data_IF_749125697832
#
_entry.id   IF_749125697832
#
_cell.length_a   1.000
_cell.length_b   1.000
_cell.length_c   1.000
_cell.angle_alpha   90.00
_cell.angle_beta   90.00
_cell.angle_gamma   90.00
#
_symmetry.space_group_name_H-M   'P 1'
#
loop_
_entity.id
_entity.type
_entity.pdbx_description
1 polymer ?
#
# COMPACT_ATOMS: atom_id res chain seq x y z
N UNK A 1 7.92 -2.66 -19.07
CA UNK A 1 6.69 -1.93 -17.62
C UNK A 1 7.77 -1.36 -16.43
N UNK A 2 8.07 0.21 -16.27
CA UNK A 2 8.94 0.73 -15.02
C UNK A 2 8.26 0.81 -13.91
N UNK A 3 8.98 0.04 -12.83
CA UNK A 3 7.95 0.52 -11.65
C UNK A 3 8.33 1.94 -11.44
N UNK A 4 6.78 2.39 -10.64
CA UNK A 4 7.09 3.92 -9.88
C UNK A 4 8.16 3.98 -9.07
N UNK A 5 8.58 5.59 -9.09
CA UNK A 5 9.14 6.02 -8.06
C UNK A 5 9.11 5.44 -6.76
N UNK A 6 9.99 5.46 -5.77
CA UNK A 6 9.63 4.93 -4.47
C UNK A 6 8.73 6.25 -3.64
N UNK A 7 8.01 6.35 -2.88
CA UNK A 7 7.56 7.82 -1.63
C UNK A 7 8.44 7.93 -0.94
N UNK A 8 8.30 9.05 -1.09
CA UNK A 8 9.31 9.95 0.50
C UNK A 8 8.93 9.10 1.76
N UNK A 9 9.75 8.96 2.71
CA UNK A 9 9.42 8.46 4.17
C UNK A 9 8.55 9.57 4.65
N UNK A 10 7.34 9.55 5.89
CA UNK A 10 7.02 10.49 6.20
C UNK A 10 7.58 11.72 7.34
N UNK A 11 7.39 12.49 7.24
CA UNK A 11 8.32 13.57 8.17
C UNK A 11 8.42 13.45 9.79
N UNK A 12 7.10 12.50 9.76
CA UNK A 12 6.41 12.87 11.36
C UNK A 12 6.87 11.05 12.28
N UNK A 13 7.63 10.70 11.43
CA UNK A 13 8.13 9.12 12.11
C UNK A 13 8.98 9.18 12.86
N UNK A 14 8.57 8.11 14.40
CA UNK A 14 9.39 8.08 15.13
C UNK A 14 10.76 8.15 15.12
N UNK A 15 11.90 8.94 15.95
CA UNK A 15 12.97 8.85 15.50
C UNK A 15 13.88 7.49 16.01
N UNK A 16 14.12 6.64 15.68
CA UNK A 16 14.45 5.36 16.37
C UNK A 16 15.34 5.57 17.50
N UNK A 17 14.88 5.11 18.47
CA UNK A 17 16.28 5.08 19.58
C UNK A 17 16.74 6.32 20.26
N UNK A 18 15.79 7.43 19.85
CA UNK A 18 15.81 8.60 20.45
C UNK A 18 15.81 8.97 22.19
N UNK A 19 15.04 8.02 22.46
CA UNK A 19 15.05 7.81 23.69
C UNK A 19 15.77 6.53 24.34
N UNK A 20 17.03 7.20 25.04
CA UNK A 20 17.97 6.70 25.50
C UNK A 20 18.64 6.71 27.29
N UNK A 21 17.44 7.19 27.98
CA UNK A 21 17.92 7.70 29.30
C UNK A 21 17.82 6.30 30.07
N UNK A 22 18.31 6.31 31.26
CA UNK A 22 17.72 4.95 31.72
C UNK A 22 16.56 4.52 32.46
N UNK A 23 15.95 5.32 32.89
CA UNK A 23 14.28 5.52 32.86
C UNK A 23 13.47 4.74 31.84
N UNK A 24 13.99 5.12 30.29
CA UNK A 24 13.23 5.03 29.23
C UNK A 24 13.21 3.44 28.84
N UNK A 25 14.30 2.28 29.67
CA UNK A 25 14.19 1.11 29.48
C UNK A 25 12.95 0.57 30.24
N UNK A 26 12.93 0.63 31.55
CA UNK A 26 11.51 0.33 32.15
C UNK A 26 10.32 0.53 31.00
N UNK A 27 10.25 1.61 30.97
CA UNK A 27 8.89 1.84 30.74
C UNK A 27 8.85 1.45 29.16
N UNK A 28 9.74 1.11 28.08
CA UNK A 28 9.65 0.54 27.31
C UNK A 28 9.29 -1.24 27.15
N UNK A 29 10.48 -1.57 28.62
CA UNK A 29 9.28 -2.93 29.08
C UNK A 29 8.19 -3.08 29.31
N UNK A 30 7.46 -2.41 29.80
CA UNK A 30 6.16 -2.01 30.39
C UNK A 30 4.85 -2.04 28.72
N UNK A 31 5.67 -1.26 27.98
CA UNK A 31 5.30 -1.26 26.66
C UNK A 31 4.96 -1.88 25.78
N UNK A 32 6.30 -2.87 25.82
CA UNK A 32 6.38 -3.90 24.92
C UNK A 32 5.31 -5.19 25.30
N UNK A 33 4.91 -5.35 26.44
CA UNK A 33 3.39 -5.67 27.22
C UNK A 33 2.34 -5.63 25.77
N UNK A 34 2.29 -4.45 26.37
CA UNK A 34 0.93 -4.16 24.93
C UNK A 34 1.32 -4.69 23.33
N UNK A 35 2.39 -4.19 23.02
CA UNK A 35 2.89 -5.13 21.36
C UNK A 35 2.36 -6.44 21.77
N UNK A 36 2.91 -7.57 22.68
CA UNK A 36 2.43 -8.69 23.05
C UNK A 36 1.10 -9.27 23.01
N UNK A 37 0.15 -8.03 23.67
CA UNK A 37 -1.38 -8.01 23.82
C UNK A 37 -2.00 -8.14 22.76
N UNK A 38 -1.35 -7.52 21.60
CA UNK A 38 -1.91 -6.50 20.08
C UNK A 38 -2.25 -8.04 19.51
N UNK A 39 -0.37 -8.66 19.85
CA UNK A 39 -0.35 -9.87 18.80
C UNK A 39 -1.44 -10.48 18.96
N UNK A 40 -1.35 -10.94 20.44
CA UNK A 40 -2.51 -11.85 20.56
C UNK A 40 -3.93 -11.67 20.21
N UNK A 41 -3.92 -10.79 20.10
CA UNK A 41 -5.42 -10.49 19.76
C UNK A 41 -5.72 -10.14 18.18
N UNK A 42 -4.55 -10.35 17.83
CA UNK A 42 -4.92 -10.64 16.40
C UNK A 42 -4.45 -11.90 15.67
N UNK A 43 -3.63 -12.84 16.26
CA UNK A 43 -3.76 -14.18 16.43
C UNK A 43 -5.09 -14.90 16.76
N UNK A 44 -6.22 -14.31 17.81
CA UNK A 44 -7.06 -14.88 18.40
C UNK A 44 -8.18 -14.37 17.08
N UNK A 45 -8.21 -13.62 16.44
CA UNK A 45 -9.01 -13.19 15.10
C UNK A 45 -9.03 -13.76 14.10
N UNK A 46 -7.23 -14.33 13.43
CA UNK A 46 -7.11 -14.86 12.35
C UNK A 46 -6.51 -13.79 11.53
N UNK A 47 -6.10 -12.76 11.92
CA UNK A 47 -5.58 -11.55 11.31
C UNK A 47 -3.86 -12.03 11.41
N UNK A 48 -3.59 -13.12 10.43
CA UNK A 48 -1.99 -13.40 10.18
C UNK A 48 -1.94 -12.12 9.45
N UNK A 49 -2.20 -11.32 8.35
CA UNK A 49 -0.94 -9.94 7.77
C UNK A 49 -0.67 -9.30 9.12
N UNK A 50 -1.78 -9.02 9.71
CA UNK A 50 -1.49 -8.05 10.89
C UNK A 50 -0.44 -7.91 12.04
N UNK A 51 -0.57 -9.41 12.09
CA UNK A 51 -0.06 -10.47 13.18
C UNK A 51 1.20 -10.67 12.72
N UNK A 52 1.68 -10.75 11.08
CA UNK A 52 2.88 -11.06 11.14
C UNK A 52 3.79 -9.68 10.65
N UNK A 53 2.97 -8.07 10.52
CA UNK A 53 3.63 -7.16 9.75
C UNK A 53 4.01 -6.70 11.68
N UNK A 54 3.55 -6.54 12.60
CA UNK A 54 3.70 -6.19 13.93
C UNK A 54 4.78 -7.56 14.35
N UNK A 55 4.91 -8.77 14.14
CA UNK A 55 5.76 -9.53 14.61
C UNK A 55 7.22 -8.65 13.86
N UNK A 56 7.16 -8.02 12.75
CA UNK A 56 8.75 -7.43 12.09
C UNK A 56 8.63 -6.66 13.25
N UNK A 57 7.75 -5.28 12.79
CA UNK A 57 7.99 -4.04 13.40
C UNK A 57 8.56 -4.28 15.04
N UNK A 58 8.05 -5.21 15.77
CA UNK A 58 8.90 -5.37 17.24
C UNK A 58 10.14 -6.35 16.90
N UNK A 59 10.07 -6.98 15.84
CA UNK A 59 11.55 -7.75 16.37
C UNK A 59 12.82 -7.13 15.45
N UNK A 60 12.43 -6.61 14.06
CA UNK A 60 13.46 -5.78 13.34
C UNK A 60 14.20 -4.75 14.32
N UNK A 61 15.36 -4.18 13.98
CA UNK A 61 16.17 -3.19 14.87
C UNK A 61 17.45 -2.80 13.05
N UNK A 62 16.80 -3.22 12.18
CA UNK A 62 17.46 -3.18 11.23
C UNK A 62 17.33 -1.54 10.13
N UNK A 63 18.06 -0.77 10.19
CA UNK A 63 17.55 0.45 9.15
C UNK A 63 17.46 -0.32 7.62
N UNK A 64 16.94 0.23 7.23
CA UNK A 64 16.40 0.55 5.88
C UNK A 64 15.23 -0.63 5.79
N UNK A 65 14.80 -1.56 6.64
CA UNK A 65 14.26 -2.88 6.42
C UNK A 65 12.94 -2.69 5.23
N UNK A 66 13.05 -3.79 4.61
CA UNK A 66 12.29 -3.62 3.53
C UNK A 66 11.40 -4.58 3.66
N UNK A 67 10.16 -5.04 4.29
CA UNK A 67 9.19 -6.25 4.18
C UNK A 67 8.91 -6.61 2.66
N UNK A 68 9.05 -7.50 2.05
CA UNK A 68 9.01 -7.57 0.78
C UNK A 68 7.75 -8.94 1.05
N UNK A 69 6.55 -8.14 -0.21
CA UNK A 69 5.09 -8.45 -0.04
C UNK A 69 5.36 -10.18 -1.75
N UNK A 70 6.38 -10.19 -2.14
CA UNK A 70 6.07 -11.19 -2.98
C UNK A 70 6.82 -12.71 -2.98
N UNK A 71 7.13 -13.28 -2.09
CA UNK A 71 7.30 -14.28 -1.22
C UNK A 71 5.82 -14.88 -0.42
N UNK A 72 4.93 -13.57 -0.39
CA UNK A 72 3.65 -13.96 0.43
C UNK A 72 2.49 -13.51 -0.49
N UNK A 73 2.33 -14.08 -1.29
CA UNK A 73 1.46 -13.93 -2.23
C UNK A 73 0.04 -14.41 -1.86
N UNK A 74 -0.10 -15.04 -0.71
CA UNK A 74 -1.70 -15.33 -0.07
C UNK A 74 -1.95 -13.52 0.30
N UNK A 75 -1.17 -13.06 1.09
CA UNK A 75 -1.49 -11.28 1.62
C UNK A 75 -1.41 -10.17 0.14
N UNK A 76 -0.71 -10.36 -0.94
CA UNK A 76 -1.00 -9.95 -2.33
C UNK A 76 -2.09 -10.17 -2.43
N UNK A 77 -2.74 -11.89 -2.67
CA UNK A 77 -3.91 -11.73 -2.77
C UNK A 77 -4.90 -11.29 -2.17
N UNK A 78 -4.65 -11.28 -0.86
CA UNK A 78 -5.69 -10.88 -0.01
C UNK A 78 -5.61 -9.10 -0.35
N UNK A 79 -4.82 -8.54 -0.35
CA UNK A 79 -4.89 -6.60 -0.81
C UNK A 79 -5.34 -6.63 -2.25
N UNK A 80 -5.17 -7.77 -3.20
CA UNK A 80 -5.85 -7.65 -4.35
C UNK A 80 -7.33 -7.79 -4.27
N UNK A 81 -8.02 -8.32 -3.55
CA UNK A 81 -9.36 -8.56 -3.29
C UNK A 81 -10.17 -7.42 -2.41
N UNK A 82 -9.58 -6.60 -2.26
CA UNK A 82 -10.00 -5.81 -1.47
C UNK A 82 -10.80 -4.31 -2.38
N UNK A 83 -12.08 -3.87 -1.74
CA UNK A 83 -13.06 -3.31 -3.40
C UNK A 83 -12.10 -2.03 -3.50
N UNK A 84 -11.40 -1.44 -2.51
CA UNK A 84 -10.98 -0.63 -2.80
C UNK A 84 -9.71 -0.19 -3.61
N UNK A 85 -8.34 -1.43 -3.48
CA UNK A 85 -7.63 -2.15 -4.51
C UNK A 85 -8.04 -2.52 -5.55
N UNK A 86 -9.52 -3.06 -5.85
CA UNK A 86 -9.85 -3.18 -7.52
C UNK A 86 -10.10 -2.16 -8.04
N UNK A 87 -11.18 -0.85 -7.26
CA UNK A 87 -11.62 0.28 -7.38
C UNK A 87 -10.41 1.07 -8.32
N UNK A 88 -9.37 1.23 -7.49
CA UNK A 88 -7.79 1.27 -8.09
C UNK A 88 -7.47 1.04 -8.98
N UNK A 89 -7.19 -0.32 -8.82
CA UNK A 89 -6.90 -0.83 -10.18
C UNK A 89 -7.79 -0.57 -11.09
N UNK A 90 -8.92 -0.27 -11.87
CA UNK A 90 -10.09 -0.05 -12.39
C UNK A 90 -9.83 1.34 -12.61
N UNK A 91 -9.11 2.56 -12.08
CA UNK A 91 -9.49 3.14 -12.26
C UNK A 91 -8.04 3.85 -12.90
N UNK A 92 -6.64 2.97 -12.56
CA UNK A 92 -5.26 3.18 -12.91
C UNK A 92 -5.96 2.71 -14.69
N UNK A 93 -6.71 1.04 -14.93
CA UNK A 93 -6.58 0.96 -16.64
C UNK A 93 -7.33 2.08 -16.94
N UNK A 94 -8.53 2.62 -16.67
CA UNK A 94 -9.59 3.63 -17.47
C UNK A 94 -8.30 4.79 -17.79
N UNK A 95 -7.18 5.04 -16.73
CA UNK A 95 -6.18 5.95 -17.00
C UNK A 95 -5.28 6.07 -18.30
N UNK A 96 -4.87 4.68 -18.46
CA UNK A 96 -4.06 4.13 -19.16
C UNK A 96 -4.40 3.70 -20.56
N UNK A 97 -5.83 3.78 -20.69
CA UNK A 97 -6.73 3.42 -21.54
C UNK A 97 -6.83 5.02 -22.27
N UNK A 98 -7.19 5.80 -21.74
CA UNK A 98 -7.64 7.28 -22.53
C UNK A 98 -6.18 7.68 -23.03
N UNK A 99 -5.17 7.41 -22.14
CA UNK A 99 -3.66 8.13 -22.35
C UNK A 99 -3.10 7.36 -24.02
N UNK A 100 -3.30 6.24 -23.78
CA UNK A 100 -2.81 5.26 -25.03
C UNK A 100 -4.15 5.48 -26.11
N UNK A 101 -4.65 5.75 -26.17
CA UNK A 101 -5.95 7.01 -27.31
C UNK A 101 -5.61 7.86 -27.76
N UNK A 102 -5.25 8.90 -26.59
CA UNK A 102 -4.29 10.38 -27.05
C UNK A 102 -3.36 10.34 -27.73
N UNK A 103 -2.35 9.20 -27.10
CA UNK A 103 -1.16 9.10 -28.26
C UNK A 103 -1.17 8.69 -29.54
N UNK A 104 -1.91 7.63 -29.87
CA UNK A 104 -2.16 6.91 -31.32
C UNK A 104 -3.05 8.51 -32.11
N UNK A 105 -3.72 9.31 -31.09
CA UNK A 105 -4.36 10.22 -32.21
C UNK A 105 -3.49 11.45 -32.09
N UNK A 106 -2.69 11.76 -31.43
CA UNK A 106 -1.69 12.51 -31.58
C UNK A 106 -0.69 12.27 -32.36
N UNK A 107 0.20 10.78 -32.75
CA UNK A 107 0.84 10.18 -33.36
C UNK A 107 0.16 8.66 -33.82
N UNK A 108 -0.61 9.09 -34.85
CA UNK A 108 -0.85 7.02 -35.61
C UNK A 108 0.46 6.17 -36.15
N UNK A 109 1.69 6.81 -35.95
CA UNK A 109 2.76 5.93 -36.62
C UNK A 109 2.89 5.09 -34.53
N UNK A 110 2.22 5.33 -33.86
CA UNK A 110 2.14 4.53 -32.86
C UNK A 110 1.23 3.56 -32.49
N UNK A 111 0.14 3.11 -33.35
CA UNK A 111 -0.77 2.08 -33.55
C UNK A 111 0.19 0.87 -33.86
N UNK A 112 0.15 -0.43 -32.92
CA UNK A 112 0.89 -1.55 -33.20
C UNK A 112 2.02 -1.17 -32.52
N UNK A 113 2.35 -0.51 -31.68
CA UNK A 113 3.45 -0.12 -30.85
C UNK A 113 3.19 -0.24 -29.45
N UNK A 114 4.30 -1.29 -28.96
CA UNK A 114 4.13 -1.03 -27.16
C UNK A 114 4.74 -0.49 -26.80
N UNK A 115 3.64 0.76 -26.33
CA UNK A 115 3.64 2.03 -24.97
C UNK A 115 3.77 1.51 -23.79
N UNK A 116 4.79 2.03 -22.89
CA UNK A 116 5.06 1.71 -21.36
C UNK A 116 3.88 3.14 -20.89
N UNK A 117 2.73 2.76 -19.95
CA UNK A 117 1.91 3.75 -19.67
C UNK A 117 1.61 3.41 -18.61
N UNK A 118 1.81 4.54 -17.36
CA UNK A 118 1.80 4.48 -16.25
C UNK A 118 0.11 5.12 -15.73
N UNK A 119 -0.51 3.97 -14.59
CA UNK A 119 -1.71 5.10 -14.24
C UNK A 119 -1.27 6.22 -13.29
N UNK A 120 -2.48 7.53 -14.05
CA UNK A 120 -2.48 8.33 -13.41
C UNK A 120 -3.71 9.16 -12.31
N UNK A 121 -3.09 8.83 -11.24
CA UNK A 121 -4.25 9.04 -10.12
C UNK A 121 -4.57 10.78 -9.67
N UNK A 122 -5.64 11.16 -9.15
CA UNK A 122 -5.50 12.34 -8.82
C UNK A 122 -5.67 12.10 -7.22
N UNK A 123 -4.76 12.73 -6.22
CA UNK A 123 -5.36 12.47 -5.27
C UNK A 123 -5.79 13.65 -4.22
N UNK A 124 -6.85 13.33 -3.38
CA UNK A 124 -7.25 14.89 -2.67
C UNK A 124 -5.84 14.89 -1.50
N UNK A 125 -5.33 16.30 -0.67
CA UNK A 125 -5.89 17.70 -1.36
C UNK A 125 -5.24 17.97 -2.10
N UNK A 126 -4.19 17.70 -2.79
CA UNK A 126 -3.28 18.74 -3.73
C UNK A 126 -3.90 18.56 -4.42
N UNK A 127 -4.73 17.49 -5.47
CA UNK A 127 -5.03 17.26 -6.65
C UNK A 127 -3.85 17.75 -7.71
N UNK A 128 -2.98 17.12 -7.39
CA UNK A 128 -1.96 16.60 -8.58
C UNK A 128 -1.91 15.55 -8.89
N UNK A 129 -1.84 15.57 -10.16
CA UNK A 129 -1.30 14.03 -10.62
C UNK A 129 -0.18 13.38 -10.18
N UNK A 130 -0.77 11.81 -9.17
CA UNK A 130 0.50 10.95 -9.19
C UNK A 130 0.08 9.80 -9.44
N UNK A 131 1.25 8.81 -9.95
CA UNK A 131 1.16 7.34 -10.00
C UNK A 131 0.90 6.83 -8.82
N UNK A 132 0.69 7.10 -8.08
CA UNK A 132 0.68 6.95 -6.54
C UNK A 132 -1.07 6.87 -6.34
N UNK A 133 -1.72 6.30 -6.16
CA UNK A 133 -3.11 6.51 -5.56
C UNK A 133 -3.04 5.83 -3.91
N UNK A 134 -3.49 6.70 -3.04
CA UNK A 134 -3.65 6.51 -1.92
C UNK A 134 -4.97 5.37 -1.57
N UNK A 135 -4.26 4.60 -0.72
CA UNK A 135 -5.67 3.31 -0.50
C UNK A 135 -6.05 3.00 0.67
N UNK A 136 -7.68 3.11 1.05
CA UNK A 136 -7.94 2.86 2.38
C UNK A 136 -8.97 1.80 2.31
N UNK A 137 -8.40 0.35 2.85
CA UNK A 137 -9.18 -0.80 2.43
C UNK A 137 -10.02 -0.80 3.81
N UNK A 138 -11.36 -1.09 3.51
CA UNK A 138 -12.35 -1.02 5.30
C UNK A 138 -13.03 -2.62 5.00
N UNK A 139 -13.04 -3.09 4.07
CA UNK A 139 -13.76 -4.34 3.54
C UNK A 139 -12.89 -5.82 4.42
N UNK A 140 -11.22 -5.80 4.24
CA UNK A 140 -10.89 -6.65 5.20
C UNK A 140 -10.21 -6.39 6.71
N UNK A 141 -10.88 -6.47 7.65
CA UNK A 141 -9.95 -6.56 8.62
C UNK A 141 -8.80 -6.50 9.17
N UNK A 142 -8.01 -7.72 8.53
CA UNK A 142 -6.66 -8.18 8.87
C UNK A 142 -5.70 -7.10 7.30
N UNK A 143 -5.89 -6.93 6.74
CA UNK A 143 -5.41 -5.60 5.91
C UNK A 143 -5.76 -4.44 6.43
N UNK A 144 -6.92 -3.68 6.79
CA UNK A 144 -6.91 -2.94 7.63
C UNK A 144 -5.99 -2.68 9.00
N UNK A 145 -6.03 -3.72 9.64
CA UNK A 145 -4.95 -3.47 10.80
C UNK A 145 -3.34 -3.73 10.88
N UNK A 146 -3.26 -4.60 9.51
CA UNK A 146 -1.85 -4.65 8.79
C UNK A 146 -1.43 -3.37 8.13
N UNK A 147 -2.44 -2.77 7.42
CA UNK A 147 -1.61 -1.66 6.69
C UNK A 147 -2.52 -0.27 7.45
N UNK A 148 -3.89 -0.35 7.38
CA UNK A 148 -4.34 0.90 7.52
C UNK A 148 -4.51 1.56 6.02
N UNK A 149 -3.37 2.19 5.81
CA UNK A 149 -3.23 3.06 4.20
C UNK A 149 -2.38 2.97 3.92
N UNK A 150 -2.45 2.35 2.59
CA UNK A 150 -0.98 2.33 1.53
C UNK A 150 -1.07 2.60 -0.06
N UNK A 151 0.23 2.62 -0.53
CA UNK A 151 -0.26 3.25 -1.87
C UNK A 151 -0.64 2.47 -3.19
N UNK A 152 -0.85 2.21 -4.13
CA UNK A 152 -1.14 1.17 -5.22
C UNK A 152 -0.99 1.76 -6.60
N UNK A 153 -0.17 1.28 -7.62
CA UNK A 153 0.25 1.78 -8.52
C UNK A 153 -0.34 0.88 -9.65
N UNK A 154 -0.28 1.23 -10.77
CA UNK A 154 -0.91 0.24 -12.10
C UNK A 154 -0.18 0.91 -12.86
N UNK A 155 0.75 -0.26 -13.39
CA UNK A 155 1.74 -0.39 -14.78
C UNK A 155 1.59 -0.83 -15.59
N UNK A 156 1.84 -0.50 -16.85
CA UNK A 156 1.42 -1.03 -17.86
C UNK A 156 2.38 -1.16 -19.43
N UNK A 157 2.48 -1.93 -19.80
CA UNK A 157 2.88 -2.76 -21.30
C UNK A 157 1.93 -2.44 -22.11
N UNK A 158 1.59 -1.23 -23.00
CA UNK A 158 0.05 -0.85 -23.72
C UNK A 158 0.29 -1.30 -25.17
N UNK A 159 -0.66 -2.25 -25.85
CA UNK A 159 -0.76 -2.06 -27.63
C UNK A 159 -1.69 -1.37 -27.90
N UNK A 160 -1.97 -0.28 -28.73
CA UNK A 160 -3.54 -0.20 -29.15
C UNK A 160 -2.77 -0.74 -30.74
N UNK A 161 -3.97 -1.40 -31.15
CA UNK A 161 -4.13 -1.79 -32.29
C UNK A 161 -5.12 -0.81 -33.58
N UNK A 162 -4.47 -0.89 -34.53
CA UNK A 162 -5.26 0.23 -36.32
C UNK A 162 -6.19 -0.64 -36.09
N UNK A 163 -7.80 0.23 -36.66
CA UNK A 163 -8.83 -0.36 -36.63
C UNK A 163 -8.92 -1.01 -37.97
N UNK A 164 -9.41 -2.28 -37.48
CA UNK A 164 -10.06 -3.35 -38.57
C UNK A 164 -11.33 -3.21 -39.08
N UNK A 165 -11.99 -3.65 -40.27
CA UNK A 165 -13.31 -3.48 -40.41
C UNK A 165 -14.11 -2.59 -39.64
N UNK A 166 -15.15 -2.91 -38.87
CA UNK A 166 -16.35 -1.16 -38.40
C UNK A 166 -15.47 -0.26 -37.61
N UNK A 167 -14.08 -0.20 -37.62
CA UNK A 167 -13.30 1.48 -37.08
C UNK A 167 -13.22 1.19 -36.12
N UNK A 168 -13.84 0.23 -35.32
CA UNK A 168 -13.45 0.22 -33.90
C UNK A 168 -11.76 0.36 -33.35
N UNK A 169 -11.32 0.91 -32.37
CA UNK A 169 -9.98 0.92 -31.46
C UNK A 169 -9.99 -0.24 -30.62
N UNK A 170 -9.09 -0.99 -31.24
CA UNK A 170 -8.81 -2.34 -29.57
C UNK A 170 -7.77 -1.99 -29.07
N UNK A 171 -7.38 -2.27 -27.16
CA UNK A 171 -5.94 -2.39 -26.93
C UNK A 171 -5.97 -3.79 -25.95
N UNK A 172 -4.23 -3.99 -25.94
CA UNK A 172 -3.80 -5.02 -25.33
C UNK A 172 -3.24 -3.94 -24.20
N UNK A 173 -3.78 -4.59 -22.77
CA UNK A 173 -2.61 -3.79 -21.70
C UNK A 173 -2.49 -5.01 -20.76
N UNK A 174 -1.18 -5.19 -20.70
CA UNK A 174 -0.39 -6.26 -19.84
C UNK A 174 -0.44 -5.11 -18.74
N UNK A 175 -0.20 -5.77 -17.19
CA UNK A 175 -0.23 -4.52 -16.65
C UNK A 175 0.68 -5.43 -15.11
N UNK A 176 0.80 -4.65 -14.36
CA UNK A 176 1.34 -4.87 -12.45
C UNK A 176 0.87 -4.12 -11.59
N UNK A 177 0.36 -4.48 -10.97
CA UNK A 177 -0.08 -3.73 -9.65
C UNK A 177 1.04 -3.70 -8.75
N UNK A 178 1.71 -2.63 -8.10
CA UNK A 178 2.21 -2.00 -6.96
C UNK A 178 1.86 -1.95 -5.91
N UNK A 179 2.78 -2.42 -4.79
CA UNK A 179 2.05 -1.63 -3.44
C UNK A 179 3.00 -1.21 -2.32
N UNK A 180 3.03 -0.26 -2.30
CA UNK A 180 3.99 0.19 -0.76
C UNK A 180 3.39 0.83 -0.08
N UNK A 181 3.96 0.70 1.23
CA UNK A 181 3.41 1.41 2.63
C UNK A 181 4.84 1.67 3.04
N UNK A 182 4.66 2.65 3.88
CA UNK A 182 5.87 3.09 5.04
C UNK A 182 5.21 2.90 6.41
N UNK A 183 5.10 1.16 6.55
CA UNK A 183 4.76 0.86 7.99
C UNK A 183 5.62 1.44 9.15
N UNK A 184 4.54 1.83 10.01
CA UNK A 184 4.57 2.24 11.11
C UNK A 184 3.18 2.75 11.87
N UNK A 185 3.17 1.49 13.25
CA UNK A 185 1.83 1.40 14.20
C UNK A 185 1.14 2.90 14.60
N UNK A 186 2.02 3.83 14.81
CA UNK A 186 1.75 4.85 15.13
C UNK A 186 0.93 6.25 14.60
N UNK A 187 0.25 6.00 13.41
CA UNK A 187 -0.66 6.94 12.77
C UNK A 187 -1.84 6.33 12.66
N UNK A 188 -2.36 5.24 13.30
CA UNK A 188 -3.49 4.30 13.15
C UNK A 188 -4.87 5.23 13.12
N UNK A 189 -4.57 6.02 14.33
CA UNK A 189 -5.49 7.06 15.26
C UNK A 189 -6.73 7.84 13.72
N UNK A 190 -5.68 8.10 13.15
CA UNK A 190 -6.63 8.40 11.69
C UNK A 190 -7.22 8.06 10.60
N UNK A 191 -7.22 6.60 10.92
CA UNK A 191 -7.56 5.18 9.68
C UNK A 191 -8.43 4.99 10.34
N UNK A 192 -8.80 4.70 11.44
CA UNK A 192 -9.92 4.15 12.01
C UNK A 192 -11.73 4.94 11.63
N UNK A 193 -11.48 6.01 11.45
CA UNK A 193 -12.98 6.88 11.52
C UNK A 193 -13.69 6.83 12.41
N UNK A 194 -13.23 7.01 13.91
CA UNK A 194 -14.38 6.91 14.48
C UNK A 194 -15.83 5.78 14.72
N UNK A 195 -14.83 4.56 13.91
CA UNK A 195 -16.53 3.61 13.96
C UNK A 195 -15.65 2.59 14.16
N UNK A 196 -14.92 2.61 15.60
CA UNK A 196 -14.45 1.48 16.72
C UNK A 196 -15.50 1.50 17.91
N UNK A 197 -16.38 0.84 18.42
CA UNK A 197 -16.67 1.23 19.54
C UNK A 197 -16.07 0.31 20.88
N UNK A 198 -16.16 1.48 21.58
CA UNK A 198 -15.33 1.88 22.85
C UNK A 198 -14.08 0.54 23.74
N UNK A 199 -13.79 -0.57 23.18
CA UNK A 199 -12.60 -1.20 23.39
C UNK A 199 -11.81 -1.46 22.43
N UNK A 200 -12.07 -1.75 20.94
CA UNK A 200 -11.16 -1.21 19.95
C UNK A 200 -10.34 -0.30 19.52
N UNK A 201 -11.20 1.17 19.87
CA UNK A 201 -10.65 2.78 19.72
C UNK A 201 -9.98 2.58 21.15
N UNK A 202 -10.22 1.99 22.12
CA UNK A 202 -9.24 2.40 23.38
C UNK A 202 -8.33 1.88 23.39
N UNK A 203 -8.14 0.00 23.03
CA UNK A 203 -6.82 -0.61 22.57
C UNK A 203 -5.69 -0.34 21.00
N UNK A 204 -6.50 0.62 20.61
CA UNK A 204 -6.15 1.05 19.73
C UNK A 204 -5.27 2.54 19.72
N UNK A 205 -6.23 3.36 20.76
CA UNK A 205 -5.31 4.58 20.91
C UNK A 205 -4.16 4.78 21.80
N UNK A 206 -4.05 3.67 22.81
CA UNK A 206 -2.96 3.33 23.78
C UNK A 206 -1.91 2.86 22.78
N UNK A 207 -2.10 1.91 22.34
CA UNK A 207 -1.39 0.71 21.51
C UNK A 207 -0.49 1.83 20.52
N UNK A 208 -1.28 2.42 20.00
CA UNK A 208 -0.45 4.12 18.97
C UNK A 208 0.83 4.37 20.10
N UNK A 209 0.46 5.15 21.25
CA UNK A 209 1.45 5.84 22.03
C UNK A 209 2.39 5.23 22.16
N UNK A 210 1.44 3.35 22.98
CA UNK A 210 3.09 2.56 23.37
C UNK A 210 4.10 2.55 21.83
N UNK A 211 3.28 1.91 20.65
CA UNK A 211 4.14 1.83 20.02
C UNK A 211 5.32 2.56 19.20
N UNK A 212 4.61 3.68 19.35
CA UNK A 212 5.56 5.26 19.08
C UNK A 212 6.81 4.88 20.21
N UNK A 213 6.53 4.97 21.73
CA UNK A 213 7.55 5.04 22.82
C UNK A 213 8.49 3.29 22.62
N UNK A 214 8.23 2.84 21.87
CA UNK A 214 9.15 1.38 21.91
C UNK A 214 9.98 1.57 20.64
N UNK A 215 9.54 2.28 19.41
CA UNK A 215 10.16 2.56 18.41
C UNK A 215 11.25 3.79 18.96
N UNK A 216 10.77 4.72 19.54
CA UNK A 216 11.66 5.57 20.17
C UNK A 216 12.81 5.31 20.82
N UNK A 217 12.79 3.99 21.92
CA UNK A 217 13.15 3.71 22.65
C UNK A 217 14.04 2.57 22.02
N UNK A 218 13.86 2.39 20.47
CA UNK A 218 15.10 1.51 19.74
C UNK A 218 14.30 -0.33 20.15
N UNK A 219 13.33 -0.28 20.41
CA UNK A 219 12.73 -1.48 20.83
C UNK A 219 11.98 -2.46 19.56
N UNK A 220 11.66 -1.28 18.82
CA UNK A 220 10.88 -1.74 17.90
C UNK A 220 11.54 -0.97 16.41
N UNK A 221 11.04 -1.20 15.36
CA UNK A 221 11.22 -0.24 14.18
C UNK A 221 10.56 -0.51 12.68
N UNK A 222 10.00 0.76 12.29
CA UNK A 222 9.54 0.90 10.92
C UNK A 222 9.84 1.08 10.06
N UNK A 223 9.15 0.14 8.83
CA UNK A 223 9.74 -0.05 7.56
C UNK A 223 8.76 0.34 6.39
N UNK A 224 10.27 -0.20 4.99
CA UNK A 224 8.86 -0.22 3.86
C UNK A 224 8.53 -1.59 3.49
N UNK A 225 7.38 -1.52 3.41
CA UNK A 225 6.42 -2.44 3.23
C UNK A 225 6.08 -2.37 0.99
N UNK A 226 6.60 -3.45 0.46
CA UNK A 226 6.39 -3.78 -1.06
C UNK A 226 5.93 -4.99 -1.47
N UNK A 227 5.18 -4.38 -2.35
CA UNK A 227 5.37 -5.78 -3.23
C UNK A 227 4.71 -5.56 -4.95
N UNK A 228 4.44 -6.17 -5.64
CA UNK A 228 3.83 -6.27 -6.50
C UNK A 228 3.14 -7.28 -7.06
N UNK A 229 2.28 -7.48 -8.11
CA UNK A 229 1.34 -8.47 -8.35
C UNK A 229 2.33 -9.03 -9.75
N UNK A 230 1.89 -10.13 -10.75
CA UNK A 230 2.64 -10.42 -11.55
C UNK A 230 1.42 -10.55 -12.69
N UNK A 231 1.20 -9.77 -13.53
CA UNK A 231 0.86 -9.55 -14.90
C UNK A 231 -0.69 -9.56 -15.41
N UNK A 232 -1.13 -9.13 -14.57
CA UNK A 232 -2.56 -8.90 -15.31
C UNK A 232 -2.50 -8.76 -16.71
N UNK A 233 -3.88 -9.09 -17.79
CA UNK A 233 -4.18 -8.36 -19.14
C UNK A 233 -5.22 -8.28 -18.89
N UNK A 234 -5.55 -7.46 -20.24
CA UNK A 234 -7.00 -6.70 -20.38
C UNK A 234 -6.89 -7.09 -21.59
N UNK A 235 -7.95 -6.82 -22.10
CA UNK A 235 -8.18 -6.78 -23.66
C UNK A 235 -9.43 -6.15 -24.05
N UNK A 236 -9.43 -5.55 -25.20
CA UNK A 236 -11.29 -4.67 -25.13
C UNK A 236 -11.25 -3.55 -26.00
N UNK A 237 -12.44 -3.01 -26.74
CA UNK A 237 -12.50 -1.92 -27.47
C UNK A 237 -12.51 -0.44 -26.29
N UNK A 238 -11.61 0.60 -26.97
CA UNK A 238 -10.98 1.76 -26.19
C UNK A 238 -11.53 2.88 -26.55
N UNK A 239 -12.15 2.87 -28.26
CA UNK A 239 -12.62 4.29 -28.50
C UNK A 239 -13.50 3.36 -30.26
#
# INVERSE_FOLDING_TARGET
>A
MRQPPEQAVPDDCARYGWRNNIWDKPTALEKSAVGAAVQAWFDSEGWTFASELLGYFMGNNKEGFVYDLNPRFEFLDELMATDDVKFGVQKGLDSIKRQAVENVRRDPSLFNIKQEINGKFVNPPSMDENEWRVTYPTDSPDVTYALGHFSTAVVSDTVVNRPIGNGEVTAEIVYDVYFYDYYYYHLSEGRLGGFATDFKHSMALNADEDMRWLEEAGWARSFRVKGNTYGGVWKGVVA
#
